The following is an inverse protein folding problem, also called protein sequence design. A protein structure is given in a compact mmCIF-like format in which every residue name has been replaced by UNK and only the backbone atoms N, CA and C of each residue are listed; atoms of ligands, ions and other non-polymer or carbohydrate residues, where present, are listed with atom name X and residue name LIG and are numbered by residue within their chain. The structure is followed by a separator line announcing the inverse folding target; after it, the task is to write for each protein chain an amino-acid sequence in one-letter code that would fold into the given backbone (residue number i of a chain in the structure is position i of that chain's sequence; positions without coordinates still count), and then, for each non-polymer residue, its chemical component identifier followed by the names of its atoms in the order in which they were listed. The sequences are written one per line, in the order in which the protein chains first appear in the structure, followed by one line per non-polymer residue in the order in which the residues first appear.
data_IF_296933190109
#
_entry.id   IF_296933190109
#
_cell.length_a   1.000
_cell.length_b   1.000
_cell.length_c   1.000
_cell.angle_alpha   90.00
_cell.angle_beta   90.00
_cell.angle_gamma   90.00
#
_symmetry.space_group_name_H-M   'P 1'
#
loop_
_entity.id
_entity.type
_entity.pdbx_description
1 polymer ?
#
# COMPACT_ATOMS: atom_id res chain seq x y z
N UNK A 1 9.49 1.26 -2.87
CA UNK A 1 9.76 2.26 -1.41
C UNK A 1 8.74 3.29 -1.60
N UNK A 2 8.90 3.81 -0.95
CA UNK A 2 7.99 5.34 -0.66
C UNK A 2 8.63 6.10 -0.93
N UNK A 3 8.75 7.23 -1.42
CA UNK A 3 9.50 8.85 -1.47
C UNK A 3 9.37 9.41 -0.33
N UNK A 4 10.68 9.83 0.47
CA UNK A 4 10.62 10.30 1.82
C UNK A 4 10.12 11.81 1.89
N UNK A 5 10.46 12.54 0.23
CA UNK A 5 9.86 14.24 0.85
C UNK A 5 8.54 14.14 0.38
N UNK A 6 7.65 12.95 -0.66
CA UNK A 6 6.19 13.33 -0.73
C UNK A 6 5.91 13.12 0.99
N UNK A 7 6.58 12.02 1.71
CA UNK A 7 5.76 11.71 3.12
C UNK A 7 6.03 12.91 3.77
N UNK A 8 6.74 13.99 3.61
CA UNK A 8 7.10 14.76 4.31
C UNK A 8 6.18 15.72 4.52
N UNK A 9 5.42 16.14 3.73
CA UNK A 9 4.02 16.68 3.62
C UNK A 9 3.13 15.57 3.70
N UNK A 10 2.63 14.49 3.94
CA UNK A 10 1.64 13.13 4.07
C UNK A 10 1.10 13.08 2.94
N UNK A 11 1.84 12.62 1.57
CA UNK A 11 1.61 12.35 0.44
C UNK A 11 2.01 11.13 0.24
N UNK A 12 1.62 10.26 -0.76
CA UNK A 12 2.05 8.73 -0.80
C UNK A 12 2.64 8.57 -2.07
N UNK A 13 3.76 8.87 -2.40
CA UNK A 13 4.60 8.03 -3.83
C UNK A 13 5.64 7.44 -3.85
N UNK A 14 4.97 6.27 -4.82
CA UNK A 14 6.13 5.35 -5.24
C UNK A 14 7.64 6.21 -5.99
N UNK A 15 8.66 5.13 -5.36
CA UNK A 15 10.08 5.69 -6.19
C UNK A 15 10.63 4.18 -5.85
N UNK A 16 11.67 3.99 -7.41
CA UNK A 16 12.57 2.99 -7.54
C UNK A 16 14.13 3.17 -6.69
N UNK A 17 14.08 4.29 -5.54
CA UNK A 17 15.81 4.73 -5.01
C UNK A 17 16.12 5.37 -5.16
N UNK A 18 15.80 6.38 -6.58
CA UNK A 18 16.54 7.56 -6.75
C UNK A 18 15.55 9.08 -6.13
N UNK A 19 15.92 9.05 -5.08
CA UNK A 19 15.81 10.29 -4.25
C UNK A 19 17.11 11.12 -2.95
N UNK A 20 17.03 12.35 -3.09
CA UNK A 20 17.98 12.93 -2.30
C UNK A 20 18.12 12.40 -1.00
N UNK A 21 17.37 11.92 0.00
CA UNK A 21 17.70 11.36 1.17
C UNK A 21 17.58 10.00 1.44
N UNK A 22 17.30 8.99 -0.37
CA UNK A 22 17.08 7.68 0.18
C UNK A 22 15.24 7.56 0.44
N UNK A 23 14.91 6.79 0.06
CA UNK A 23 13.56 6.32 0.06
C UNK A 23 13.24 5.79 1.31
N UNK A 24 11.91 5.63 1.70
CA UNK A 24 11.47 5.14 2.84
C UNK A 24 11.49 3.49 2.43
N UNK A 25 11.64 2.22 3.14
CA UNK A 25 11.31 0.91 3.29
C UNK A 25 9.91 0.60 4.40
N UNK A 26 8.92 0.23 3.39
CA UNK A 26 7.99 -0.14 4.70
C UNK A 26 7.62 -1.82 3.91
N UNK A 27 7.70 -2.61 4.98
CA UNK A 27 7.82 -4.03 4.97
C UNK A 27 6.28 -4.74 5.40
N UNK A 28 5.62 -5.10 4.85
CA UNK A 28 4.00 -5.58 5.42
C UNK A 28 4.60 -7.58 5.82
N UNK A 29 3.98 -7.95 6.75
CA UNK A 29 4.36 -9.19 6.92
C UNK A 29 2.74 -9.55 6.76
N UNK A 30 2.05 -10.99 6.50
CA UNK A 30 0.79 -11.68 6.79
C UNK A 30 0.86 -13.08 6.54
N UNK A 31 0.38 -14.01 6.87
CA UNK A 31 -0.43 -15.12 6.45
C UNK A 31 -0.95 -15.08 5.20
N UNK A 32 -1.68 -14.18 4.55
CA UNK A 32 -2.68 -13.78 3.24
C UNK A 32 -2.40 -12.42 2.67
N UNK A 33 -1.20 -12.41 2.35
CA UNK A 33 -0.31 -11.01 1.38
C UNK A 33 -1.58 -10.38 0.58
N UNK A 34 -1.96 -11.78 -0.24
CA UNK A 34 -3.11 -11.34 -1.82
C UNK A 34 -4.04 -10.58 -0.78
N UNK A 35 -4.91 -11.19 0.22
CA UNK A 35 -5.98 -10.13 0.98
C UNK A 35 -5.76 -8.58 1.54
N UNK A 36 -4.49 -8.63 1.81
CA UNK A 36 -4.05 -7.18 2.16
C UNK A 36 -3.95 -6.52 1.20
N UNK A 37 -3.25 -7.04 -0.38
CA UNK A 37 -3.68 -6.29 -1.64
C UNK A 37 -4.36 -5.54 -2.13
N UNK A 38 -5.12 -6.81 -1.97
CA UNK A 38 -6.80 -6.90 -2.16
C UNK A 38 -7.55 -5.29 -1.33
N UNK A 39 -7.06 -5.37 0.20
CA UNK A 39 -7.84 -4.41 1.74
C UNK A 39 -7.41 -3.11 1.01
N UNK A 40 -5.50 -3.14 0.86
CA UNK A 40 -5.15 -1.51 0.48
C UNK A 40 -5.45 -0.68 -1.09
N UNK A 41 -5.56 -1.88 -1.80
CA UNK A 41 -5.30 -1.08 -2.93
C UNK A 41 -6.24 -2.18 -4.22
N UNK A 42 -7.88 -2.03 -4.01
CA UNK A 42 -8.40 -2.80 -4.61
C UNK A 42 -8.49 -2.78 -5.90
N UNK A 43 -8.79 -3.72 -7.59
CA UNK A 43 -8.31 -3.24 -8.77
C UNK A 43 -10.08 -2.67 -8.71
N UNK A 44 -9.80 -1.59 -9.46
CA UNK A 44 -10.74 -0.24 -9.76
C UNK A 44 -11.49 -0.59 -11.09
N UNK A 45 -12.71 -0.26 -11.50
CA UNK A 45 -13.32 0.53 -13.01
C UNK A 45 -13.82 1.49 -12.76
N UNK A 46 -13.27 2.47 -13.51
CA UNK A 46 -14.18 4.05 -13.09
C UNK A 46 -13.44 4.30 -12.09
N UNK A 47 -12.52 3.85 -11.20
CA UNK A 47 -12.24 4.74 -10.11
C UNK A 47 -12.86 4.02 -8.97
N UNK A 48 -14.07 2.94 -8.81
CA UNK A 48 -14.88 2.28 -7.95
C UNK A 48 -14.29 1.14 -8.10
N UNK A 49 -14.35 0.84 -6.96
CA UNK A 49 -13.66 -0.80 -6.74
C UNK A 49 -14.84 -1.62 -7.06
N UNK A 50 -14.15 -2.71 -7.91
CA UNK A 50 -14.60 -4.02 -7.98
C UNK A 50 -15.19 -4.77 -7.02
N UNK A 51 -14.46 -5.13 -6.39
CA UNK A 51 -14.64 -5.87 -5.05
C UNK A 51 -14.12 -5.12 -3.65
N UNK A 52 -15.08 -5.08 -2.59
CA UNK A 52 -14.65 -4.71 -1.62
C UNK A 52 -14.06 -5.38 -0.24
N UNK A 53 -12.67 -5.65 0.43
CA UNK A 53 -12.46 -7.11 1.14
C UNK A 53 -12.72 -6.28 2.52
N UNK A 54 -13.25 -6.62 3.69
CA UNK A 54 -13.09 -6.06 4.66
C UNK A 54 -12.05 -6.57 6.26
N UNK A 55 -11.69 -5.59 7.08
CA UNK A 55 -10.77 -5.39 7.93
C UNK A 55 -10.94 -7.17 8.36
N UNK A 56 -11.59 -7.69 8.75
CA UNK A 56 -12.10 -9.22 9.13
C UNK A 56 -11.51 -10.13 8.40
N UNK A 57 -11.72 -10.15 7.30
CA UNK A 57 -11.46 -11.09 6.34
C UNK A 57 -10.11 -11.74 5.97
N UNK A 58 -9.02 -10.29 6.75
CA UNK A 58 -7.42 -10.44 6.78
C UNK A 58 -6.92 -11.31 7.26
N UNK A 59 -7.61 -12.35 8.13
CA UNK A 59 -7.58 -12.87 9.18
C UNK A 59 -6.93 -12.06 10.64
N UNK A 60 -7.59 -11.97 11.18
CA UNK A 60 -6.93 -11.99 12.69
C UNK A 60 -6.94 -13.29 13.27
N UNK A 61 -5.49 -13.47 13.83
CA UNK A 61 -5.70 -14.58 14.98
C UNK A 61 -5.66 -13.78 16.18
#
# INVERSE_FOLDING_TARGET
MLNKQAAAVSKVSFTDGESPLGPITVMIVSPSPEKVIDYLAPRTHEGKPVRVVKPEELGSD
#
